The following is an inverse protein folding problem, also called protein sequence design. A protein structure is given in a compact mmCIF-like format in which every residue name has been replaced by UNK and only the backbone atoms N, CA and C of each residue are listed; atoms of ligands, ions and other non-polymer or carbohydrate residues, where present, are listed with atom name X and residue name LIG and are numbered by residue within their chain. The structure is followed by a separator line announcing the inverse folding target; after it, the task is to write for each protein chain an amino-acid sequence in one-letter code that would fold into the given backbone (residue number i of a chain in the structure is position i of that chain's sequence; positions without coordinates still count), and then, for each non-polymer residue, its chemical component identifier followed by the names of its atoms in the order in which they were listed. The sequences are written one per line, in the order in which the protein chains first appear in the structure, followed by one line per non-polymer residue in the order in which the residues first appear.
data_IF_313964569585
#
_entry.id   IF_313964569585
#
_cell.length_a   1.000
_cell.length_b   1.000
_cell.length_c   1.000
_cell.angle_alpha   90.00
_cell.angle_beta   90.00
_cell.angle_gamma   90.00
#
_symmetry.space_group_name_H-M   'P 1'
#
loop_
_entity.id
_entity.type
_entity.pdbx_description
1 polymer ?
#
# COMPACT_ATOMS: atom_id res chain seq x y z
N UNK A 1 -0.34 14.19 -16.83
CA UNK A 1 0.62 14.08 -17.55
C UNK A 1 0.48 12.85 -18.13
N UNK A 2 0.62 13.12 -19.41
CA UNK A 2 0.33 12.13 -20.64
C UNK A 2 1.84 11.45 -20.66
N UNK A 3 1.38 10.05 -21.02
CA UNK A 3 2.67 9.05 -20.28
C UNK A 3 3.40 9.00 -21.87
N UNK A 4 2.74 9.45 -22.87
CA UNK A 4 3.76 9.76 -23.89
C UNK A 4 5.55 10.75 -23.56
N UNK A 5 4.51 11.47 -22.97
CA UNK A 5 6.07 12.87 -22.38
C UNK A 5 7.34 12.03 -21.22
N UNK A 6 7.01 11.05 -20.92
CA UNK A 6 7.63 10.07 -19.88
C UNK A 6 9.16 9.79 -20.42
N UNK A 7 9.95 10.16 -20.08
CA UNK A 7 11.01 9.63 -20.76
C UNK A 7 11.43 8.20 -19.88
N UNK A 8 11.93 7.00 -21.11
CA UNK A 8 12.11 5.61 -20.95
C UNK A 8 12.50 5.10 -19.38
N UNK A 9 11.98 4.23 -18.88
CA UNK A 9 13.09 3.90 -17.94
C UNK A 9 14.45 3.10 -18.31
N UNK A 10 15.39 3.47 -17.78
CA UNK A 10 16.79 3.35 -18.64
C UNK A 10 16.93 1.87 -18.61
N UNK A 11 17.79 1.67 -19.33
CA UNK A 11 17.82 0.12 -19.65
C UNK A 11 19.20 -0.65 -19.18
N UNK A 12 20.14 -0.12 -17.94
CA UNK A 12 21.68 -0.07 -17.95
C UNK A 12 21.21 -0.11 -16.18
N UNK A 13 19.91 0.38 -15.85
CA UNK A 13 19.67 -0.16 -14.55
C UNK A 13 19.15 -1.69 -14.27
N UNK A 14 19.47 -2.15 -13.06
CA UNK A 14 18.81 -3.42 -12.48
C UNK A 14 17.31 -3.42 -12.23
N UNK A 15 16.57 -4.55 -12.67
CA UNK A 15 15.31 -4.30 -12.15
C UNK A 15 14.56 -5.78 -11.95
N UNK A 16 13.96 -6.12 -10.70
CA UNK A 16 13.62 -7.12 -10.38
C UNK A 16 12.52 -7.54 -11.70
N UNK A 17 12.65 -8.60 -12.22
CA UNK A 17 11.58 -9.39 -12.95
C UNK A 17 10.43 -9.71 -12.08
N UNK A 18 9.48 -9.02 -11.77
CA UNK A 18 8.03 -9.65 -10.85
C UNK A 18 7.26 -10.45 -11.82
N UNK A 19 6.44 -11.35 -11.38
CA UNK A 19 5.61 -12.31 -11.81
C UNK A 19 4.19 -11.19 -12.49
N UNK A 20 3.87 -11.50 -13.60
CA UNK A 20 2.79 -10.47 -14.39
C UNK A 20 1.40 -11.66 -14.40
N UNK A 21 0.53 -11.46 -13.11
CA UNK A 21 -0.60 -12.11 -13.26
C UNK A 21 -1.86 -11.28 -14.60
N UNK A 22 -2.65 -12.15 -15.32
CA UNK A 22 -3.64 -11.62 -15.67
C UNK A 22 -5.36 -11.70 -14.52
N UNK A 23 -5.44 -10.57 -14.43
CA UNK A 23 -6.71 -10.33 -13.46
C UNK A 23 -8.25 -10.85 -13.89
N UNK A 24 -8.38 -10.99 -15.33
CA UNK A 24 -9.37 -11.24 -15.97
C UNK A 24 -9.16 -12.84 -15.59
N UNK A 25 -7.99 -13.63 -15.92
CA UNK A 25 -8.28 -14.95 -15.73
C UNK A 25 -8.16 -15.50 -14.22
N UNK A 26 -7.78 -15.08 -13.39
CA UNK A 26 -7.92 -14.88 -11.70
C UNK A 26 -8.89 -15.36 -11.97
N UNK A 27 -10.43 -14.04 -12.51
CA UNK A 27 -11.57 -13.87 -12.16
C UNK A 27 -12.59 -14.96 -12.41
N UNK A 28 -12.10 -15.52 -13.11
CA UNK A 28 -12.78 -17.13 -13.91
C UNK A 28 -12.30 -18.19 -13.56
N UNK A 29 -11.18 -18.21 -12.72
CA UNK A 29 -10.81 -19.48 -11.88
C UNK A 29 -9.99 -19.87 -12.78
N UNK A 30 -9.31 -19.50 -14.07
CA UNK A 30 -7.91 -20.29 -14.07
C UNK A 30 -6.96 -20.91 -13.42
N UNK A 31 -6.74 -21.97 -13.58
CA UNK A 31 -6.00 -22.74 -12.71
C UNK A 31 -4.46 -22.33 -12.32
N UNK A 32 -3.81 -22.10 -13.87
CA UNK A 32 -2.83 -22.00 -13.79
C UNK A 32 -2.37 -20.34 -13.48
N UNK A 33 -3.08 -19.43 -13.60
CA UNK A 33 -3.05 -17.96 -13.50
C UNK A 33 -3.48 -18.29 -11.93
N UNK A 34 -3.97 -19.10 -11.10
CA UNK A 34 -4.65 -19.51 -9.92
C UNK A 34 -3.13 -19.50 -8.90
N UNK A 35 -2.35 -20.86 -9.41
CA UNK A 35 -0.69 -21.06 -9.58
C UNK A 35 0.08 -20.07 -9.10
N UNK A 36 -0.29 -18.91 -10.33
CA UNK A 36 1.29 -17.83 -10.48
C UNK A 36 1.15 -16.57 -9.53
N UNK A 37 -0.39 -16.29 -9.52
CA UNK A 37 -0.71 -15.48 -8.11
C UNK A 37 -0.13 -16.09 -7.04
N UNK A 38 -0.72 -17.37 -6.62
CA UNK A 38 0.12 -18.41 -5.30
C UNK A 38 1.19 -18.39 -5.37
N UNK A 39 2.04 -18.12 -6.40
CA UNK A 39 3.63 -18.35 -6.34
C UNK A 39 4.10 -16.95 -6.25
N UNK A 40 3.91 -15.79 -6.79
CA UNK A 40 4.16 -14.17 -6.26
C UNK A 40 3.89 -14.25 -5.30
N UNK A 41 2.77 -14.79 -4.21
CA UNK A 41 2.44 -14.40 -3.15
C UNK A 41 2.91 -14.93 -1.73
N UNK A 42 3.30 -15.83 -2.07
CA UNK A 42 4.18 -17.11 -0.80
C UNK A 42 5.48 -17.00 -0.99
N UNK A 43 6.11 -16.45 -1.91
CA UNK A 43 7.95 -16.22 -2.39
C UNK A 43 8.09 -14.79 -2.06
N UNK A 44 7.40 -14.17 -3.03
CA UNK A 44 7.86 -12.31 -3.01
C UNK A 44 7.13 -11.55 -2.15
N UNK A 45 5.76 -12.10 -2.40
CA UNK A 45 4.55 -10.68 -1.89
C UNK A 45 4.03 -9.40 -3.00
N UNK A 46 4.79 -10.10 -4.24
CA UNK A 46 4.78 -8.74 -5.08
C UNK A 46 4.73 -9.53 -6.56
N UNK A 47 3.50 -8.66 -6.71
CA UNK A 47 3.46 -9.10 -8.69
C UNK A 47 3.12 -7.83 -9.33
N UNK A 48 3.27 -7.75 -10.94
CA UNK A 48 2.41 -7.02 -11.52
C UNK A 48 0.80 -7.59 -11.82
N UNK A 49 -0.09 -6.97 -12.08
CA UNK A 49 -1.36 -7.32 -11.95
C UNK A 49 -1.86 -6.63 -13.74
N UNK A 50 -2.01 -6.57 -14.89
CA UNK A 50 -2.75 -6.13 -15.79
C UNK A 50 -4.26 -6.86 -15.99
N UNK A 51 -4.97 -6.21 -17.08
CA UNK A 51 -6.28 -6.26 -16.98
C UNK A 51 -7.02 -6.24 -16.25
N UNK A 52 -6.55 -5.33 -15.16
CA UNK A 52 -7.76 -5.46 -14.29
C UNK A 52 -8.78 -4.10 -14.34
N UNK A 53 -8.80 -3.19 -15.56
CA UNK A 53 -10.06 -2.31 -16.32
C UNK A 53 -10.08 -0.82 -14.97
N UNK A 54 -9.12 -1.00 -14.48
CA UNK A 54 -9.27 0.79 -13.57
C UNK A 54 -7.95 1.67 -14.00
N UNK A 55 -7.63 1.29 -15.37
CA UNK A 55 -6.49 2.52 -16.23
C UNK A 55 -7.31 3.80 -15.98
N UNK A 56 -8.12 4.08 -16.57
CA UNK A 56 -9.30 5.41 -16.51
C UNK A 56 -9.30 6.03 -15.48
N UNK A 57 -9.87 5.16 -14.68
CA UNK A 57 -10.40 5.88 -13.27
C UNK A 57 -8.84 6.01 -12.48
N UNK A 58 -7.42 5.34 -12.65
CA UNK A 58 -6.63 5.89 -12.25
C UNK A 58 -5.55 7.33 -12.79
N UNK A 59 -6.11 7.34 -13.83
CA UNK A 59 -6.16 8.33 -14.73
C UNK A 59 -6.96 9.58 -14.27
N UNK A 60 -7.76 9.80 -13.97
CA UNK A 60 -8.79 10.53 -13.28
C UNK A 60 -8.13 10.80 -11.89
N UNK A 61 -7.77 10.11 -11.05
CA UNK A 61 -6.89 10.18 -9.84
C UNK A 61 -5.91 10.42 -10.01
N UNK A 62 -4.47 10.57 -11.00
CA UNK A 62 -3.89 11.22 -10.84
C UNK A 62 -4.35 12.98 -11.19
N UNK A 63 -5.10 12.81 -11.91
CA UNK A 63 -5.56 14.63 -12.68
C UNK A 63 -5.70 14.76 -11.47
N UNK A 64 -6.61 14.77 -10.88
CA UNK A 64 -7.59 15.01 -9.33
C UNK A 64 -6.35 15.72 -8.30
N UNK A 65 -5.62 14.47 -8.16
CA UNK A 65 -4.22 14.77 -7.63
C UNK A 65 -3.92 15.91 -7.88
N UNK A 66 -2.98 16.11 -9.28
CA UNK A 66 -2.40 17.38 -9.58
C UNK A 66 -3.07 18.44 -9.64
N UNK A 67 -4.82 18.84 -9.53
CA UNK A 67 -4.96 19.71 -9.44
C UNK A 67 -5.20 20.38 -7.82
N UNK A 68 -5.02 18.97 -6.91
CA UNK A 68 -5.58 19.28 -5.16
C UNK A 68 -4.03 19.76 -4.81
N UNK A 69 -2.77 19.10 -5.43
CA UNK A 69 -1.76 19.65 -5.29
C UNK A 69 -1.22 21.29 -5.38
N UNK A 70 -1.68 21.69 -6.43
CA UNK A 70 -1.38 23.08 -7.20
C UNK A 70 -2.45 24.00 -6.03
N UNK A 71 -3.41 23.87 -5.37
CA UNK A 71 -4.42 24.54 -4.78
C UNK A 71 -2.96 25.25 -3.73
N UNK A 72 -3.30 26.44 -3.43
CA UNK A 72 -2.65 27.38 -2.34
C UNK A 72 -2.31 26.53 -0.82
N UNK A 73 -1.20 26.63 -0.17
CA UNK A 73 -0.94 25.66 1.11
C UNK A 73 -2.03 25.82 1.59
N UNK A 74 -2.45 27.29 1.94
CA UNK A 74 -3.79 27.39 2.83
C UNK A 74 -5.07 26.56 2.36
N UNK A 75 -4.79 26.84 1.23
CA UNK A 75 -6.54 26.11 1.01
C UNK A 75 -6.69 24.16 1.82
N UNK A 76 -5.17 23.74 0.92
CA UNK A 76 -4.79 22.27 1.36
C UNK A 76 -4.93 21.74 3.15
N UNK A 77 -3.78 22.87 3.47
CA UNK A 77 -4.29 22.95 5.39
C UNK A 77 -5.44 22.57 5.86
N UNK A 78 -6.53 22.96 5.35
CA UNK A 78 -7.92 23.24 5.82
C UNK A 78 -8.36 21.28 5.96
N UNK A 79 -7.28 20.69 5.56
CA UNK A 79 -7.95 19.41 4.80
C UNK A 79 -6.80 18.27 5.84
N UNK A 80 -5.75 18.91 6.76
CA UNK A 80 -4.69 18.26 7.37
C UNK A 80 -5.13 17.12 8.03
N UNK A 81 -4.20 15.76 8.14
CA UNK A 81 -5.24 14.56 8.61
C UNK A 81 -4.97 14.65 10.12
N UNK A 82 -4.04 15.57 10.46
CA UNK A 82 -3.63 15.61 12.00
C UNK A 82 -3.08 14.43 12.14
N UNK A 83 -2.77 14.40 13.81
CA UNK A 83 -1.90 13.73 13.96
C UNK A 83 -2.08 12.47 15.58
N UNK A 84 -3.46 12.66 15.25
CA UNK A 84 -4.17 11.53 16.18
C UNK A 84 -4.12 9.66 15.74
N UNK A 85 -3.54 9.58 14.75
CA UNK A 85 -3.43 8.25 13.96
C UNK A 85 -4.22 7.75 13.00
N UNK A 86 -5.05 8.71 12.64
CA UNK A 86 -5.61 8.33 11.33
C UNK A 86 -4.77 9.38 9.86
N UNK A 87 -5.35 8.66 8.65
CA UNK A 87 -4.12 9.50 7.78
C UNK A 87 -5.27 9.82 6.44
N UNK A 88 -6.61 9.60 6.64
CA UNK A 88 -7.37 10.19 5.25
C UNK A 88 -7.08 11.95 6.04
N UNK A 89 -7.12 12.78 4.36
CA UNK A 89 -6.74 13.87 4.22
C UNK A 89 -5.34 14.67 3.61
N UNK A 90 -5.49 15.28 3.98
CA UNK A 90 -3.62 16.04 3.01
C UNK A 90 -2.50 16.02 4.20
N UNK A 91 -1.62 15.82 3.71
CA UNK A 91 -0.15 15.17 4.77
C UNK A 91 0.41 16.41 3.83
N UNK A 92 1.36 17.49 4.19
CA UNK A 92 2.09 18.44 4.11
C UNK A 92 3.87 17.54 3.95
N UNK A 93 4.96 18.10 2.86
CA UNK A 93 5.92 17.76 2.98
C UNK A 93 6.38 17.82 4.04
N UNK A 94 7.41 16.83 4.94
CA UNK A 94 8.16 17.01 5.92
C UNK A 94 7.42 16.55 7.41
N UNK A 95 5.95 16.48 7.54
CA UNK A 95 5.19 16.36 8.35
C UNK A 95 5.17 15.07 9.28
N UNK A 96 6.19 13.66 8.30
CA UNK A 96 6.65 12.20 8.92
C UNK A 96 7.95 12.27 8.66
N UNK A 97 8.34 11.38 9.68
CA UNK A 97 9.69 10.56 9.61
C UNK A 97 9.56 9.81 8.86
N UNK A 98 11.30 9.67 8.49
CA UNK A 98 11.26 8.14 7.44
C UNK A 98 12.33 7.41 8.02
N UNK A 99 12.87 7.58 9.17
CA UNK A 99 13.87 6.94 10.02
C UNK A 99 14.52 7.03 11.12
N UNK A 100 15.00 6.43 12.08
CA UNK A 100 15.29 6.45 13.39
C UNK A 100 15.88 7.70 13.51
N UNK A 101 16.61 8.42 12.67
CA UNK A 101 17.04 9.65 13.49
C UNK A 101 15.79 10.93 13.37
N UNK A 102 14.91 11.00 12.69
CA UNK A 102 13.88 11.75 12.69
C UNK A 102 13.75 12.73 11.31
N UNK A 103 14.65 11.95 10.49
CA UNK A 103 14.94 12.73 8.91
C UNK A 103 13.23 12.90 8.42
N UNK A 104 13.21 14.00 7.76
CA UNK A 104 11.91 14.50 7.50
C UNK A 104 11.69 14.08 5.71
N UNK A 105 10.43 13.33 5.62
CA UNK A 105 10.38 13.05 4.23
C UNK A 105 9.84 14.15 3.76
N UNK A 106 9.77 14.19 2.03
CA UNK A 106 9.50 15.12 1.10
C UNK A 106 8.11 14.97 0.63
N UNK A 107 7.60 13.98 0.62
CA UNK A 107 6.10 13.64 -0.36
C UNK A 107 5.18 14.49 0.76
N UNK A 108 3.98 14.74 0.04
CA UNK A 108 3.03 15.25 -0.27
C UNK A 108 1.65 14.04 -0.32
N UNK A 109 0.84 13.79 0.67
CA UNK A 109 -0.08 13.55 0.10
C UNK A 109 -1.73 13.44 0.46
N UNK A 110 -2.45 13.19 -0.71
CA UNK A 110 -4.19 13.46 -0.22
C UNK A 110 -4.37 12.02 -0.15
N UNK A 111 -5.23 11.37 0.88
CA UNK A 111 -5.62 10.57 0.84
C UNK A 111 -6.86 10.70 1.51
N UNK A 112 -7.98 9.89 0.25
CA UNK A 112 -9.38 9.56 0.38
C UNK A 112 -9.94 8.04 1.42
N UNK A 113 -10.74 8.47 1.91
CA UNK A 113 -11.15 7.11 2.94
C UNK A 113 -12.03 6.54 2.08
N UNK A 114 -12.24 5.21 2.41
CA UNK A 114 -13.15 4.03 1.39
C UNK A 114 -14.76 4.86 1.67
N UNK A 115 -14.47 4.76 3.25
CA UNK A 115 -15.97 5.22 4.13
C UNK A 115 -16.81 6.29 3.62
N UNK A 116 -15.81 7.44 3.11
CA UNK A 116 -16.70 8.58 2.56
C UNK A 116 -16.90 8.42 0.64
N UNK A 117 -16.24 7.24 0.44
CA UNK A 117 -16.69 7.53 -0.87
C UNK A 117 -17.70 6.32 -1.07
N UNK A 118 -17.77 5.20 -0.31
CA UNK A 118 -18.74 4.25 0.02
C UNK A 118 -20.16 4.79 0.51
N UNK A 119 -20.02 5.93 1.21
CA UNK A 119 -21.09 7.18 1.83
C UNK A 119 -21.38 8.16 0.95
N UNK A 120 -20.92 8.40 0.29
CA UNK A 120 -20.88 9.82 -0.66
C UNK A 120 -22.23 9.56 -1.65
N UNK A 121 -23.23 10.68 -1.50
CA UNK A 121 -23.13 12.15 -1.16
C UNK A 121 -22.67 12.55 0.24
N UNK A 122 -22.92 11.56 1.10
CA UNK A 122 -22.73 11.79 2.81
C UNK A 122 -21.32 11.86 2.91
N UNK A 123 -21.10 12.47 4.52
CA UNK A 123 -19.95 12.55 4.87
C UNK A 123 -19.56 11.71 6.05
N UNK A 124 -18.92 10.40 5.89
CA UNK A 124 -18.89 9.57 7.07
C UNK A 124 -17.67 9.64 7.71
N UNK A 125 -16.48 10.49 7.52
CA UNK A 125 -15.30 10.64 8.11
C UNK A 125 -14.66 12.05 7.95
N UNK A 126 -14.98 12.37 7.02
CA UNK A 126 -14.06 14.00 6.73
C UNK A 126 -14.06 14.75 5.88
N UNK A 127 -14.32 16.06 5.69
CA UNK A 127 -14.59 16.70 4.08
C UNK A 127 -13.16 16.90 3.55
N UNK A 128 -12.83 16.93 1.91
CA UNK A 128 -12.16 16.69 1.55
C UNK A 128 -12.26 18.52 0.52
N UNK A 129 -10.85 18.97 0.42
CA UNK A 129 -10.64 20.00 -1.01
C UNK A 129 -12.00 19.74 -1.73
N UNK A 130 -12.30 21.28 -2.52
CA UNK A 130 -12.80 21.27 -3.54
C UNK A 130 -12.66 19.98 -4.65
N UNK A 131 -11.23 20.33 -5.07
CA UNK A 131 -11.12 19.41 -6.44
C UNK A 131 -11.38 17.76 -5.67
N UNK A 132 -11.59 17.52 -4.48
CA UNK A 132 -11.66 15.76 -4.51
C UNK A 132 -13.06 15.82 -4.65
N UNK A 133 -13.90 16.77 -3.99
CA UNK A 133 -15.60 16.49 -4.04
C UNK A 133 -15.95 16.69 -5.59
N UNK A 134 -14.85 17.43 -6.60
CA UNK A 134 -15.72 17.58 -7.50
C UNK A 134 -15.42 16.30 -8.47
N UNK A 135 -14.59 15.43 -8.03
CA UNK A 135 -14.10 14.31 -9.19
C UNK A 135 -14.70 13.01 -7.67
N UNK A 136 -15.58 13.49 -7.20
CA UNK A 136 -16.22 11.85 -6.53
C UNK A 136 -16.92 11.13 -6.98
N UNK A 137 -17.72 11.74 -8.13
CA UNK A 137 -19.00 10.57 -8.04
C UNK A 137 -18.31 10.07 -9.95
N UNK A 138 -17.30 10.81 -10.05
CA UNK A 138 -17.20 10.73 -12.00
C UNK A 138 -15.86 9.93 -11.39
N UNK A 139 -15.05 9.69 -10.81
CA UNK A 139 -13.44 8.88 -10.30
C UNK A 139 -13.58 8.00 -9.03
N UNK A 140 -13.17 9.07 -8.34
CA UNK A 140 -13.30 8.36 -6.76
C UNK A 140 -13.65 7.27 -6.67
N UNK A 141 -15.13 7.10 -6.53
CA UNK A 141 -15.99 6.13 -6.28
C UNK A 141 -15.82 5.00 -7.41
N UNK A 142 -15.57 5.42 -8.52
CA UNK A 142 -15.88 4.32 -9.43
C UNK A 142 -14.50 3.90 -9.45
N UNK A 143 -13.22 4.34 -8.65
CA UNK A 143 -11.86 3.51 -8.42
C UNK A 143 -12.27 2.90 -7.55
N UNK A 144 -12.38 3.14 -5.90
CA UNK A 144 -12.52 2.68 -5.06
C UNK A 144 -13.03 1.79 -5.43
N UNK A 145 -14.53 1.70 -6.14
CA UNK A 145 -15.66 0.36 -6.29
C UNK A 145 -14.63 -0.93 -6.96
N UNK A 146 -14.05 -0.41 -8.02
CA UNK A 146 -12.81 -1.65 -8.64
C UNK A 146 -12.21 -1.55 -8.29
N UNK A 147 -11.25 -0.87 -7.34
CA UNK A 147 -10.19 -1.71 -5.91
C UNK A 147 -11.03 -2.48 -5.93
N UNK A 148 -11.88 -2.63 -5.25
CA UNK A 148 -12.52 -3.43 -3.75
C UNK A 148 -12.64 -4.97 -4.47
N UNK A 149 -13.36 -4.37 -5.70
CA UNK A 149 -13.78 -6.01 -6.48
C UNK A 149 -12.40 -6.42 -6.95
N UNK A 150 -11.27 -5.92 -7.51
CA UNK A 150 -10.32 -6.67 -7.73
C UNK A 150 -10.07 -7.35 -6.48
N UNK A 151 -9.70 -6.66 -5.49
CA UNK A 151 -8.85 -6.56 -4.82
C UNK A 151 -9.90 -8.17 -3.65
N UNK A 152 -11.18 -7.91 -3.55
CA UNK A 152 -12.15 -9.00 -3.62
C UNK A 152 -11.76 -10.37 -4.07
N UNK A 153 -10.98 -10.71 -5.27
CA UNK A 153 -11.29 -11.73 -6.22
C UNK A 153 -10.10 -12.63 -5.56
N UNK A 154 -8.96 -11.10 -5.39
CA UNK A 154 -7.69 -11.69 -4.67
C UNK A 154 -7.90 -12.69 -3.54
N UNK A 155 -8.69 -12.12 -2.83
CA UNK A 155 -8.85 -12.33 -1.25
C UNK A 155 -9.74 -13.93 -1.55
N UNK A 156 -10.73 -13.92 -2.24
CA UNK A 156 -11.20 -15.56 -2.57
C UNK A 156 -10.31 -16.20 -2.91
N UNK A 157 -8.96 -15.75 -3.99
CA UNK A 157 -8.17 -16.74 -4.05
C UNK A 157 -7.31 -17.28 -2.77
N UNK A 158 -6.84 -16.10 -2.16
CA UNK A 158 -5.84 -16.76 -1.10
C UNK A 158 -6.70 -17.21 0.11
N UNK A 159 -7.89 -16.87 0.23
CA UNK A 159 -9.27 -17.54 1.18
C UNK A 159 -9.00 -19.45 1.31
N UNK A 160 -9.22 -19.24 -0.11
CA UNK A 160 -9.34 -21.09 -0.58
C UNK A 160 -7.97 -21.93 -0.07
N UNK A 161 -6.94 -21.16 -1.26
CA UNK A 161 -5.78 -22.12 -1.33
C UNK A 161 -4.83 -21.53 0.26
N UNK A 162 -5.16 -20.92 0.86
CA UNK A 162 -5.45 -21.20 2.45
C UNK A 162 -6.07 -22.83 3.28
N UNK A 163 -7.02 -22.45 2.61
CA UNK A 163 -7.84 -23.85 2.98
C UNK A 163 -9.07 -23.42 4.15
N UNK A 164 -9.01 -21.67 4.05
CA UNK A 164 -10.18 -21.49 5.23
C UNK A 164 -11.26 -21.67 4.60
N UNK A 165 -12.31 -21.57 5.75
CA UNK A 165 -13.97 -21.56 5.11
C UNK A 165 -14.11 -20.67 4.52
N UNK A 166 -15.11 -20.91 3.58
CA UNK A 166 -15.47 -20.10 2.39
C UNK A 166 -15.86 -18.20 3.12
N UNK A 167 -15.17 -17.59 2.25
CA UNK A 167 -15.52 -16.40 2.51
C UNK A 167 -14.51 -15.54 3.89
N UNK A 168 -14.12 -16.20 4.94
CA UNK A 168 -13.62 -15.74 5.74
C UNK A 168 -12.20 -14.55 5.96
N UNK A 169 -11.82 -14.47 4.88
CA UNK A 169 -11.01 -13.26 4.08
C UNK A 169 -11.71 -12.33 4.08
N UNK A 170 -13.17 -12.70 3.23
CA UNK A 170 -14.04 -11.02 3.03
C UNK A 170 -14.35 -10.50 4.08
N UNK A 171 -15.09 -11.54 4.92
CA UNK A 171 -16.05 -11.18 6.15
C UNK A 171 -14.84 -10.19 7.32
N UNK A 172 -13.83 -9.99 7.39
CA UNK A 172 -12.67 -9.29 7.55
C UNK A 172 -12.51 -8.08 6.79
N UNK A 173 -12.97 -7.77 5.60
CA UNK A 173 -13.16 -6.90 4.71
C UNK A 173 -14.31 -6.38 3.97
N UNK A 174 -15.00 -5.84 5.05
CA UNK A 174 -16.55 -5.35 4.26
C UNK A 174 -16.25 -4.55 3.80
N UNK A 175 -17.51 -4.17 3.01
CA UNK A 175 -17.29 -3.12 2.32
C UNK A 175 -18.28 -1.86 3.17
N UNK A 176 -18.89 -2.24 3.76
CA UNK A 176 -19.30 -1.42 4.84
C UNK A 176 -18.90 -0.88 5.89
N UNK A 177 -17.87 -2.10 6.54
CA UNK A 177 -17.63 -1.80 7.54
C UNK A 177 -16.53 -1.02 7.74
N UNK A 178 -16.52 -0.07 8.61
CA UNK A 178 -15.15 1.09 8.70
C UNK A 178 -13.63 0.58 8.81
N UNK A 179 -12.99 1.11 8.18
CA UNK A 179 -11.79 0.49 8.32
C UNK A 179 -10.68 1.75 8.01
N UNK A 180 -9.70 1.03 8.20
CA UNK A 180 -8.44 2.14 7.82
C UNK A 180 -8.15 2.19 5.89
N UNK A 181 -9.08 1.68 5.29
CA UNK A 181 -8.85 2.02 3.78
C UNK A 181 -8.75 2.66 3.03
N UNK A 182 -8.13 3.05 2.64
CA UNK A 182 -8.12 4.35 1.78
C UNK A 182 -7.36 4.11 0.14
N UNK A 183 -7.68 5.36 -0.80
CA UNK A 183 -6.58 5.83 -1.65
C UNK A 183 -6.19 6.75 -1.39
N UNK A 184 -4.79 6.73 -1.98
CA UNK A 184 -3.65 7.52 -1.81
C UNK A 184 -2.84 7.90 -2.65
N UNK A 185 -2.97 9.06 -2.86
CA UNK A 185 -2.23 10.18 -3.92
C UNK A 185 -1.25 10.48 -3.42
N UNK A 186 0.13 9.86 -3.78
CA UNK A 186 1.47 10.77 -3.15
C UNK A 186 2.15 11.76 -4.67
N UNK A 187 2.49 12.82 -3.89
CA UNK A 187 3.49 13.86 -4.96
C UNK A 187 4.92 13.93 -4.42
N UNK A 188 5.27 13.96 -5.00
CA UNK A 188 7.06 14.24 -4.69
C UNK A 188 7.94 15.15 -6.10
N UNK A 189 8.15 15.48 -5.68
CA UNK A 189 9.10 17.02 -6.23
C UNK A 189 10.71 15.76 -7.10
N UNK A 190 11.27 16.93 -8.31
CA UNK A 190 11.83 16.29 -8.87
C UNK A 190 13.02 16.74 -8.14
N UNK A 191 14.10 15.44 -8.03
CA UNK A 191 15.61 15.72 -7.69
C UNK A 191 15.75 15.57 -6.47
N UNK A 192 15.59 14.73 -5.23
CA UNK A 192 15.93 14.97 -3.62
C UNK A 192 17.10 14.28 -3.67
N UNK A 193 18.00 14.91 -3.02
CA UNK A 193 20.07 13.93 -2.41
C UNK A 193 18.75 13.00 -1.53
N UNK A 194 17.81 12.35 -1.63
CA UNK A 194 17.04 11.83 0.01
C UNK A 194 16.08 10.72 -0.80
N UNK A 195 15.74 9.73 0.44
CA UNK A 195 14.35 8.86 0.09
C UNK A 195 13.42 9.75 -0.08
N UNK A 196 12.36 8.88 -1.08
CA UNK A 196 10.70 10.14 -0.60
C UNK A 196 10.06 9.05 0.05
N UNK A 197 10.20 7.30 0.41
CA UNK A 197 9.83 6.87 1.09
C UNK A 197 10.71 6.07 2.09
N UNK A 198 10.67 6.05 2.86
CA UNK A 198 12.26 4.95 3.79
C UNK A 198 11.66 3.74 3.59
N UNK A 199 12.70 2.59 3.66
CA UNK A 199 12.41 0.80 3.59
C UNK A 199 10.91 0.64 5.00
N UNK A 200 9.92 -0.07 4.31
CA UNK A 200 9.38 -0.62 5.14
C UNK A 200 8.24 -1.34 4.13
N UNK A 201 6.65 -2.11 5.33
CA UNK A 201 6.33 -2.97 4.89
C UNK A 201 5.09 -2.34 4.77
N UNK A 202 3.38 -2.53 4.07
CA UNK A 202 2.49 -2.17 4.07
C UNK A 202 1.89 -2.60 5.01
N UNK A 203 1.12 -1.85 6.03
CA UNK A 203 0.07 -2.47 7.26
C UNK A 203 -1.06 -2.92 6.86
N UNK A 204 -1.68 -2.88 5.67
CA UNK A 204 -2.32 -3.38 5.71
C UNK A 204 -2.64 -5.06 4.77
N UNK A 205 -3.79 -5.41 4.24
CA UNK A 205 -3.94 -7.04 3.61
C UNK A 205 -2.96 -6.76 2.11
N UNK A 206 -3.43 -6.23 1.30
CA UNK A 206 -3.48 -5.53 0.02
C UNK A 206 -2.91 -4.48 -0.69
N UNK A 207 -1.92 -3.82 -1.31
CA UNK A 207 -1.86 -2.31 -1.86
C UNK A 207 -1.78 -2.84 -3.74
N UNK A 208 -2.69 -2.09 -3.90
CA UNK A 208 -2.89 -1.47 -5.52
C UNK A 208 -2.13 -0.74 -5.80
N UNK A 209 -1.46 -0.63 -6.54
CA UNK A 209 -0.39 0.49 -6.83
C UNK A 209 -0.33 1.33 -8.30
N UNK A 210 -0.43 2.20 -8.47
CA UNK A 210 -0.54 2.27 -10.02
C UNK A 210 0.71 3.55 -9.91
N UNK A 211 1.80 3.26 -10.81
CA UNK A 211 3.07 4.27 -10.84
C UNK A 211 3.07 4.80 -12.49
N UNK A 212 3.29 5.50 -12.84
CA UNK A 212 4.07 6.11 -14.14
C UNK A 212 4.93 6.48 -14.11
N UNK A 213 6.27 6.86 -13.00
CA UNK A 213 7.68 7.11 -13.00
C UNK A 213 8.09 5.54 -12.19
N UNK A 214 9.08 5.51 -12.43
CA UNK A 214 10.09 4.33 -11.59
C UNK A 214 10.32 5.11 -10.16
N UNK A 215 11.25 4.58 -9.41
CA UNK A 215 11.81 4.77 -7.96
C UNK A 215 11.17 3.95 -6.77
N UNK A 216 10.12 3.06 -7.34
CA UNK A 216 9.97 1.84 -6.36
C UNK A 216 11.17 0.92 -6.17
N UNK A 217 12.00 0.21 -5.20
CA UNK A 217 12.29 -0.61 -4.82
C UNK A 217 11.84 -1.76 -4.13
N UNK A 218 12.35 -2.84 -4.29
CA UNK A 218 11.89 -3.90 -3.26
C UNK A 218 13.25 -4.82 -2.92
N UNK A 219 13.29 -5.27 -2.08
CA UNK A 219 14.46 -5.94 -1.35
C UNK A 219 14.08 -7.35 -1.37
N UNK A 220 14.64 -7.81 -2.09
CA UNK A 220 14.13 -9.98 -2.35
C UNK A 220 15.06 -10.41 -1.27
N UNK A 221 14.34 -11.43 -0.93
CA UNK A 221 15.20 -12.57 0.11
C UNK A 221 16.23 -12.90 -0.37
N UNK A 222 17.21 -13.05 -0.16
CA UNK A 222 19.12 -13.73 -0.46
C UNK A 222 19.48 -12.79 -1.17
N UNK A 223 19.02 -10.99 -1.68
CA UNK A 223 19.47 -9.93 -2.08
C UNK A 223 20.78 -9.31 -1.49
N UNK A 224 21.25 -8.83 -2.19
CA UNK A 224 22.44 -7.85 -1.38
C UNK A 224 22.58 -6.62 -1.51
N UNK A 225 21.60 -6.40 -2.30
CA UNK A 225 21.11 -4.87 -2.88
C UNK A 225 19.33 -4.67 -3.09
N UNK A 226 18.71 -3.64 -3.12
CA UNK A 226 17.77 -3.04 -3.69
C UNK A 226 17.42 -3.06 -4.88
N UNK A 227 16.66 -3.44 -5.15
CA UNK A 227 16.23 -3.64 -6.60
C UNK A 227 15.19 -3.14 -7.32
N UNK A 228 15.24 -2.03 -8.28
CA UNK A 228 13.89 -1.20 -8.91
C UNK A 228 13.00 -2.28 -9.14
N UNK A 229 11.71 -1.76 -9.52
CA UNK A 229 10.81 -2.33 -10.25
C UNK A 229 10.23 -1.26 -11.47
N UNK A 230 10.32 -1.74 -12.63
CA UNK A 230 9.86 -1.03 -13.61
C UNK A 230 8.70 -0.51 -13.92
N UNK A 231 7.97 0.42 -14.05
CA UNK A 231 6.32 0.76 -14.35
C UNK A 231 6.21 0.35 -15.86
N UNK A 232 4.83 -0.54 -16.04
CA UNK A 232 4.95 -1.54 -16.69
C UNK A 232 3.19 -0.76 -17.04
N UNK A 233 3.01 0.08 -18.52
CA UNK A 233 1.64 0.30 -19.12
C UNK A 233 0.21 -0.50 -19.32
N UNK A 234 -0.15 -0.36 -18.39
CA UNK A 234 -1.61 -0.94 -18.07
C UNK A 234 -1.16 -1.85 -17.14
N UNK A 235 -0.44 -1.76 -16.40
CA UNK A 235 -0.28 -2.52 -15.07
C UNK A 235 -0.17 -1.82 -13.44
N UNK A 236 -1.21 -2.60 -13.06
CA UNK A 236 -0.98 -2.49 -10.86
C UNK A 236 0.30 -3.22 -10.89
N UNK A 237 1.04 -2.64 -9.55
CA UNK A 237 1.64 -3.76 -8.82
C UNK A 237 1.15 -3.83 -7.32
N UNK A 238 0.94 -4.91 -7.55
CA UNK A 238 0.89 -5.26 -6.22
C UNK A 238 1.11 -5.49 -5.02
N UNK A 239 0.77 -5.92 -3.93
CA UNK A 239 1.82 -6.67 -2.83
C UNK A 239 0.70 -6.64 -1.40
N UNK A 240 1.38 -7.54 -1.18
CA UNK A 240 1.08 -8.27 0.36
C UNK A 240 1.28 -7.26 1.46
N UNK A 241 0.20 -7.04 2.38
CA UNK A 241 0.84 -6.38 3.47
C UNK A 241 1.06 -7.25 4.69
N UNK A 242 1.11 -6.67 6.26
CA UNK A 242 1.82 -6.74 7.18
C UNK A 242 -0.09 -7.74 8.04
N UNK A 243 -0.99 -7.18 7.67
CA UNK A 243 -2.27 -8.09 8.20
C UNK A 243 -2.31 -9.23 7.26
N UNK A 244 -2.08 -9.55 6.21
CA UNK A 244 -2.62 -10.73 5.46
C UNK A 244 -1.44 -12.00 5.53
N UNK A 245 -0.05 -11.24 5.74
CA UNK A 245 0.93 -12.25 6.20
C UNK A 245 0.73 -12.69 8.22
N UNK A 246 0.18 -11.75 8.89
CA UNK A 246 -0.33 -12.36 9.96
C UNK A 246 -1.52 -13.05 9.88
N UNK A 247 -2.45 -12.85 9.42
CA UNK A 247 -3.49 -13.93 9.20
C UNK A 247 -3.26 -15.07 8.71
N UNK A 248 -2.21 -15.23 7.85
CA UNK A 248 -1.54 -16.72 6.97
C UNK A 248 -0.95 -17.44 7.87
N UNK A 249 -0.40 -16.46 9.26
CA UNK A 249 1.17 -17.33 9.76
C UNK A 249 2.34 -17.52 9.14
N UNK A 250 2.37 -16.55 8.34
CA UNK A 250 3.75 -15.61 6.76
C UNK A 250 3.33 -16.78 6.02
N UNK A 251 2.97 -18.05 5.63
CA UNK A 251 2.79 -18.45 4.68
C UNK A 251 2.84 -17.30 3.58
N UNK A 252 1.78 -16.03 3.35
CA UNK A 252 1.60 -15.30 2.48
C UNK A 252 2.92 -13.83 2.54
N UNK A 253 3.90 -13.48 1.82
CA UNK A 253 4.55 -12.60 2.11
C UNK A 253 4.58 -11.25 2.13
N UNK A 254 4.37 -11.03 3.58
CA UNK A 254 4.84 -9.43 3.22
C UNK A 254 6.26 -8.68 3.53
N UNK A 255 6.94 -8.23 2.41
CA UNK A 255 8.44 -7.77 2.06
C UNK A 255 8.52 -6.43 2.33
N UNK A 256 9.91 -6.22 2.25
CA UNK A 256 10.92 -4.58 2.80
C UNK A 256 10.31 -3.76 0.97
N UNK A 257 10.27 -2.83 1.09
CA UNK A 257 10.07 -2.09 -0.43
C UNK A 257 10.02 -0.35 -0.31
N UNK A 258 10.38 -0.11 -0.59
CA UNK A 258 11.08 1.65 -0.11
C UNK A 258 10.90 2.52 -1.68
N UNK A 259 10.44 3.78 -1.50
CA UNK A 259 10.47 4.87 -3.02
C UNK A 259 11.92 5.47 -2.81
N UNK A 260 12.46 5.48 -3.95
CA UNK A 260 13.76 6.34 -3.90
C UNK A 260 13.34 7.39 -5.44
N UNK A 261 14.16 8.41 -5.86
CA UNK A 261 14.05 9.11 -6.76
C UNK A 261 13.98 8.09 -8.10
N UNK A 262 13.32 8.26 -9.37
CA UNK A 262 12.97 8.02 -10.49
C UNK A 262 14.75 7.75 -11.12
N UNK A 263 14.87 6.95 -11.82
CA UNK A 263 16.33 6.51 -12.28
C UNK A 263 16.34 7.21 -13.27
N UNK A 264 17.68 7.97 -13.69
CA UNK A 264 17.50 8.66 -15.47
C UNK A 264 16.80 9.90 -15.19
N UNK A 265 16.56 10.28 -16.42
CA UNK A 265 16.04 11.18 -16.87
C UNK A 265 14.49 11.34 -15.92
N UNK A 266 13.68 10.48 -15.82
CA UNK A 266 12.88 10.07 -15.15
C UNK A 266 12.90 11.40 -13.53
N UNK A 267 13.69 11.41 -13.09
CA UNK A 267 14.28 11.90 -11.96
C UNK A 267 14.25 13.74 -11.81
N UNK A 268 14.19 13.96 -13.24
CA UNK A 268 14.06 15.22 -13.41
C UNK A 268 12.79 15.96 -13.49
N UNK A 269 11.50 14.55 -13.43
CA UNK A 269 10.24 15.36 -13.35
C UNK A 269 9.20 14.90 -12.10
N UNK A 270 8.22 15.31 -12.06
CA UNK A 270 7.03 15.12 -10.56
C UNK A 270 7.05 14.13 -10.64
N UNK A 271 7.03 13.47 -9.34
CA UNK A 271 6.57 11.72 -9.31
C UNK A 271 5.18 11.84 -9.18
N UNK A 272 3.91 11.50 -9.77
CA UNK A 272 3.03 10.70 -8.78
C UNK A 272 3.06 9.49 -8.78
N UNK A 273 2.12 8.83 -7.77
CA UNK A 273 1.80 7.49 -7.36
C UNK A 273 0.50 7.44 -7.03
N UNK A 274 -0.63 6.46 -7.11
CA UNK A 274 -2.06 6.29 -6.54
C UNK A 274 -1.65 4.69 -5.68
N UNK A 275 -1.94 5.14 -5.08
CA UNK A 275 -2.13 3.22 -4.05
C UNK A 275 -3.58 3.08 -3.50
N UNK A 276 -4.08 2.11 -3.73
CA UNK A 276 -5.46 1.57 -3.28
C UNK A 276 -4.85 0.93 -1.89
N UNK A 277 -4.65 1.34 -0.75
CA UNK A 277 -4.62 0.95 -0.02
C UNK A 277 -5.80 -0.42 1.09
N UNK A 278 -6.06 -1.86 0.89
CA UNK A 278 -6.74 -2.61 1.29
C UNK A 278 -6.58 -2.82 2.92
N UNK A 279 -7.01 -2.49 3.99
CA UNK A 279 -7.27 -2.34 5.25
C UNK A 279 -8.34 -3.98 5.74
N UNK A 280 -8.09 -4.72 6.95
CA UNK A 280 -9.33 -5.23 7.85
C UNK A 280 -9.88 -4.31 8.24
N UNK A 281 -11.54 -4.39 8.31
CA UNK A 281 -12.26 -3.61 9.49
C UNK A 281 -12.00 -3.32 10.93
N UNK A 282 -11.96 -2.36 11.01
CA UNK A 282 -11.59 -1.84 12.35
C UNK A 282 -11.56 -2.52 13.57
N UNK A 283 -12.45 -2.90 13.60
CA UNK A 283 -12.76 -4.49 14.64
C UNK A 283 -11.91 -5.66 15.11
N UNK A 284 -11.67 -5.62 13.31
CA UNK A 284 -10.80 -6.98 13.71
C UNK A 284 -9.60 -7.31 14.20
N UNK A 285 -9.60 -7.98 15.27
CA UNK A 285 -8.13 -8.64 15.67
C UNK A 285 -7.21 -9.29 14.67
N UNK A 286 -5.83 -8.39 14.42
CA UNK A 286 -4.74 -8.88 13.76
C UNK A 286 -4.25 -10.05 14.69
N UNK A 287 -4.86 -11.74 14.09
CA UNK A 287 -3.91 -12.92 14.48
C UNK A 287 -4.04 -13.90 13.39
N UNK A 288 -2.81 -14.94 13.42
CA UNK A 288 -3.23 -15.82 12.85
C UNK A 288 -4.68 -16.43 12.65
N UNK A 289 -5.03 -17.07 11.53
CA UNK A 289 -6.31 -17.75 11.68
C UNK A 289 -6.06 -19.47 11.85
N UNK A 290 -5.55 -19.68 13.07
CA UNK A 290 -4.88 -21.20 13.43
C UNK A 290 -5.76 -22.18 13.49
N UNK A 291 -7.35 -21.34 14.08
CA UNK A 291 -8.15 -22.17 13.82
C UNK A 291 -9.18 -22.79 13.04
N UNK A 292 -8.75 -21.36 12.45
CA UNK A 292 -9.95 -21.82 10.67
C UNK A 292 -9.25 -22.57 9.56
N UNK A 293 -7.63 -22.67 9.80
CA UNK A 293 -7.07 -23.40 8.65
C UNK A 293 -6.01 -24.81 9.48
N UNK A 294 -5.54 -25.91 9.04
CA UNK A 294 -4.55 -26.51 9.26
C UNK A 294 -3.60 -26.43 9.08
N UNK A 295 -3.55 -25.77 7.46
CA UNK A 295 -2.51 -25.16 7.17
C UNK A 295 -1.81 -23.76 7.70
N UNK A 296 -2.81 -23.15 8.32
CA UNK A 296 -1.86 -21.66 8.89
C UNK A 296 -1.56 -22.45 10.31
N UNK A 297 -2.49 -22.97 10.69
CA UNK A 297 -1.92 -23.96 12.52
C UNK A 297 -0.54 -24.51 12.32
N UNK A 298 -0.50 -25.31 11.15
CA UNK A 298 1.39 -25.98 11.14
C UNK A 298 2.06 -24.68 10.35
N UNK A 299 2.12 -23.89 9.91
CA UNK A 299 3.05 -22.79 9.52
C UNK A 299 3.47 -21.98 10.84
N UNK A 300 2.68 -21.58 11.36
CA UNK A 300 2.65 -20.90 12.99
C UNK A 300 3.77 -21.56 13.82
N UNK A 301 3.55 -23.16 13.97
CA UNK A 301 3.80 -24.14 14.57
C UNK A 301 5.36 -24.46 14.45
N UNK A 302 5.32 -24.13 12.80
CA UNK A 302 6.72 -23.99 12.54
C UNK A 302 7.72 -22.72 12.08
N UNK A 303 7.32 -21.62 12.84
CA UNK A 303 7.63 -21.00 12.86
C UNK A 303 8.60 -20.07 13.60
N UNK A 304 9.67 -20.01 13.55
CA UNK A 304 10.92 -19.39 14.78
C UNK A 304 10.29 -18.50 15.53
N UNK A 305 9.65 -17.83 15.18
CA UNK A 305 8.82 -16.63 16.13
C UNK A 305 7.29 -16.61 15.99
N UNK A 306 6.70 -17.73 16.72
CA UNK A 306 4.78 -17.80 16.19
C UNK A 306 4.65 -16.99 17.05
N UNK A 307 4.72 -15.88 18.47
CA UNK A 307 4.30 -14.42 18.84
C UNK A 307 4.23 -13.68 17.61
N UNK A 308 5.06 -13.34 16.88
CA UNK A 308 4.91 -11.98 16.01
C UNK A 308 3.08 -12.33 14.88
N UNK A 309 2.93 -13.65 15.01
CA UNK A 309 1.23 -13.86 14.40
C UNK A 309 0.21 -13.35 15.41
N UNK A 310 0.72 -13.14 15.99
CA UNK A 310 -0.57 -12.66 17.34
C UNK A 310 -0.45 -11.34 18.30
N UNK A 311 -1.01 -10.55 17.27
CA UNK A 311 -0.52 -9.01 17.93
C UNK A 311 -1.04 -8.45 19.02
N UNK A 312 -2.07 -9.51 19.21
CA UNK A 312 -2.63 -9.11 20.37
C UNK A 312 -3.86 -7.45 20.59
N UNK A 313 -3.82 -6.59 18.86
CA UNK A 313 -4.44 -5.41 19.38
C UNK A 313 -5.62 -5.90 17.76
N UNK A 314 -6.76 -4.63 17.44
CA UNK A 314 -7.39 -4.46 16.33
C UNK A 314 -6.62 -4.12 15.09
N UNK A 315 -7.05 -3.72 14.06
CA UNK A 315 -6.76 -3.27 12.78
C UNK A 315 -6.39 -2.12 12.72
N UNK A 316 -7.42 -1.30 13.68
CA UNK A 316 -7.59 0.33 14.28
C UNK A 316 -6.59 0.80 14.63
N UNK A 317 -6.16 -0.18 15.87
CA UNK A 317 -4.87 0.16 16.84
C UNK A 317 -3.58 0.12 15.94
N UNK A 318 -3.10 -1.38 15.62
CA UNK A 318 -2.64 -1.40 14.80
C UNK A 318 -1.92 -0.50 13.71
N UNK A 319 -3.22 0.24 13.06
CA UNK A 319 -2.89 0.98 12.07
C UNK A 319 -2.54 2.96 12.35
N UNK A 320 -3.28 3.03 13.66
CA UNK A 320 -3.31 3.86 14.48
C UNK A 320 -2.08 4.11 14.97
N UNK A 321 -1.64 3.36 16.04
CA UNK A 321 -0.19 3.74 16.27
C UNK A 321 0.99 3.56 15.28
N UNK A 322 0.85 2.48 14.18
CA UNK A 322 1.96 3.29 12.88
C UNK A 322 1.57 4.62 12.28
N UNK A 323 0.45 4.70 12.16
CA UNK A 323 0.40 6.29 11.65
C UNK A 323 1.03 7.63 12.41
N UNK A 324 0.34 7.36 14.03
CA UNK A 324 0.48 8.49 14.94
C UNK A 324 1.77 8.32 15.04
N UNK A 325 2.96 7.12 15.31
CA UNK A 325 4.08 7.37 15.33
C UNK A 325 5.04 7.36 14.65
N UNK A 326 4.59 8.15 13.33
CA UNK A 326 5.31 8.49 12.52
C UNK A 326 5.26 10.27 11.90
N UNK A 327 4.60 10.64 12.58
CA UNK A 327 4.26 12.14 12.47
C UNK A 327 5.31 12.25 13.52
N UNK A 328 6.08 13.86 13.04
CA UNK A 328 7.28 14.33 13.71
C UNK A 328 6.63 14.90 14.79
N UNK A 329 5.96 15.67 15.35
CA UNK A 329 4.91 16.47 16.17
C UNK A 329 4.84 15.48 17.33
N UNK A 330 4.79 14.14 17.18
CA UNK A 330 4.64 12.72 17.93
C UNK A 330 5.84 12.09 18.50
N UNK A 331 7.10 12.57 17.72
CA UNK A 331 8.18 12.11 18.12
C UNK A 331 9.26 12.89 19.14
N UNK A 332 9.26 12.01 20.10
CA UNK A 332 9.96 11.87 21.26
C UNK A 332 11.11 11.25 21.39
N UNK A 333 11.65 10.71 20.32
CA UNK A 333 13.17 10.13 19.55
C UNK A 333 13.38 8.77 18.88
N UNK A 334 14.25 8.33 18.84
CA UNK A 334 14.54 7.02 18.06
C UNK A 334 13.51 6.26 18.66
N UNK A 335 13.04 5.78 19.67
CA UNK A 335 11.79 4.66 19.75
C UNK A 335 10.24 5.10 19.63
N UNK A 336 10.09 6.32 19.03
CA UNK A 336 8.68 6.83 18.94
C UNK A 336 8.60 5.93 17.31
N UNK A 337 10.10 6.17 16.67
CA UNK A 337 9.93 5.27 15.01
C UNK A 337 10.42 3.90 14.80
N UNK A 338 10.82 3.87 16.11
CA UNK A 338 10.45 1.79 15.83
C UNK A 338 9.37 1.67 16.47
N UNK A 339 8.47 2.25 17.11
CA UNK A 339 7.48 1.86 17.61
C UNK A 339 6.53 2.32 16.39
N UNK A 340 6.66 2.66 15.23
CA UNK A 340 5.86 3.13 14.44
C UNK A 340 5.70 1.78 13.23
N UNK A 341 6.93 1.19 13.59
CA UNK A 341 7.36 -0.24 12.32
C UNK A 341 6.07 -1.32 13.03
N UNK A 342 5.91 -2.03 11.71
CA UNK A 342 4.96 -3.66 11.95
C UNK A 342 6.07 -4.63 12.37
N UNK A 343 5.65 -5.67 10.84
CA UNK A 343 6.44 -7.02 11.02
C UNK A 343 7.87 -6.90 11.11
N UNK A 344 8.38 -5.49 10.10
CA UNK A 344 9.28 -5.51 9.52
C UNK A 344 10.87 -5.22 10.54
N UNK A 345 10.48 -5.51 12.14
CA UNK A 345 11.71 -4.99 12.79
C UNK A 345 12.69 -5.63 13.10
N UNK A 346 12.77 -6.81 12.39
CA UNK A 346 13.91 -7.73 12.65
C UNK A 346 14.86 -7.83 11.72
N UNK A 347 14.02 -7.32 10.15
CA UNK A 347 14.61 -7.46 9.06
C UNK A 347 15.49 -6.22 8.42
N UNK A 348 15.09 -5.25 9.19
CA UNK A 348 15.74 -3.93 8.96
C UNK A 348 16.97 -3.57 9.14
N UNK A 349 17.82 -4.31 10.60
CA UNK A 349 18.21 -4.10 11.15
C UNK A 349 19.98 -5.48 10.18
N UNK A 350 19.08 -5.91 9.16
CA UNK A 350 20.29 -6.19 8.26
C UNK A 350 20.02 -5.52 6.84
N UNK A 351 19.38 -5.12 6.60
CA UNK A 351 19.38 -4.17 5.36
C UNK A 351 19.97 -2.77 5.52
N UNK A 352 19.78 -2.09 6.91
CA UNK A 352 21.09 -0.74 7.37
C UNK A 352 21.98 -0.95 7.52
N UNK A 353 22.32 -2.21 7.46
CA UNK A 353 24.20 -2.75 8.13
C UNK A 353 24.73 -3.07 7.06
N UNK A 354 24.02 -3.06 5.75
CA UNK A 354 24.67 -3.18 4.22
C UNK A 354 24.68 -2.49 3.10
#
# INVERSE_FOLDING_TARGET
MDTASIPPFPDDIPTHPLLVVDYERVKVGDPEEIELLWTAATKLGFWYLKNHGVDEEASGMFDMAAETMALPMEEKMKYEQGDDGMSFGYKAAGANAVDASGMKDTAQFINIAKDDAVAWPAQARRAYPSTVNARMDSTIVPFIEKSLAVNNTLLEVFNDRLGLPKGTLLQKHLREEYSGSESRCTFSPPIMERQVIGAHTDFGSLSFLHNRLGGLQVFVPGAETWQYVKPIPGHAFCNLGDAMAIFSGGILRSNLHRVVNPPGAQGALYRFSLVYFTRPGNSVVLRALTEESPMIAQAVANAPDPTKYNTGVTSYDWFTRRIKNQRIKNRKGPETWMASRGTEHTELTKVETS
#
